data_IF_339320449237
#
_entry.id   IF_339320449237
#
_cell.length_a   1.000
_cell.length_b   1.000
_cell.length_c   1.000
_cell.angle_alpha   90.00
_cell.angle_beta   90.00
_cell.angle_gamma   90.00
#
_symmetry.space_group_name_H-M   'P 1'
#
loop_
_entity.id
_entity.type
_entity.pdbx_description
1 polymer ?
#
# COMPACT_ATOMS: atom_id res chain seq x y z
N UNK A 1 6.37 15.29 8.19
CA UNK A 1 7.46 14.54 7.30
C UNK A 1 7.67 13.02 7.76
N UNK A 2 7.41 12.78 8.46
CA UNK A 2 7.10 11.34 9.00
C UNK A 2 5.43 10.47 8.25
N UNK A 3 4.64 11.00 8.44
CA UNK A 3 3.61 10.07 7.16
C UNK A 3 3.80 10.06 5.88
N UNK A 4 4.36 11.87 5.47
CA UNK A 4 4.70 11.28 4.01
C UNK A 4 6.10 10.28 3.83
N UNK A 5 6.69 10.45 4.28
CA UNK A 5 7.79 9.15 4.54
C UNK A 5 7.04 7.59 4.37
N UNK A 6 6.46 7.63 5.92
CA UNK A 6 4.94 6.37 5.70
C UNK A 6 4.34 5.78 4.12
N UNK A 7 3.79 6.85 3.97
CA UNK A 7 3.21 7.12 2.69
C UNK A 7 3.93 6.40 1.33
N UNK A 8 4.96 7.04 1.12
CA UNK A 8 5.85 6.91 0.29
C UNK A 8 6.91 5.90 0.06
N UNK A 9 6.99 5.46 0.74
CA UNK A 9 7.82 4.60 0.74
C UNK A 9 7.69 2.82 0.64
N UNK A 10 6.66 2.53 0.86
CA UNK A 10 6.24 1.26 0.19
C UNK A 10 6.53 1.29 -1.60
N UNK A 11 5.90 2.65 -1.98
CA UNK A 11 5.70 2.62 -3.37
C UNK A 11 7.13 2.95 -4.23
N UNK A 12 7.95 3.21 -3.36
CA UNK A 12 9.45 3.63 -4.01
C UNK A 12 10.16 2.53 -3.85
N UNK A 13 9.65 1.74 -2.29
CA UNK A 13 10.69 0.19 -2.53
C UNK A 13 10.29 -0.81 -3.55
N UNK A 14 9.11 -0.65 -3.45
CA UNK A 14 8.81 -1.46 -5.06
C UNK A 14 9.23 -1.32 -6.25
N UNK A 15 9.31 -0.49 -6.27
CA UNK A 15 9.80 0.08 -7.70
C UNK A 15 11.74 0.19 -7.94
N UNK A 16 12.51 -0.01 -6.76
CA UNK A 16 13.44 -0.11 -6.25
C UNK A 16 13.87 -1.42 -6.77
N UNK A 17 12.58 -2.74 -5.73
CA UNK A 17 12.97 -4.14 -5.91
C UNK A 17 13.01 -4.82 -7.30
N UNK A 18 11.54 -4.18 -8.05
CA UNK A 18 11.72 -4.46 -9.47
C UNK A 18 12.65 -3.74 -10.35
N UNK A 19 13.53 -2.82 -9.86
CA UNK A 19 14.42 -2.17 -11.06
C UNK A 19 15.84 -3.00 -10.59
N UNK A 20 16.02 -3.41 -9.04
CA UNK A 20 16.98 -4.21 -8.49
C UNK A 20 16.65 -5.96 -8.87
N UNK A 21 15.86 -6.34 -9.12
CA UNK A 21 15.38 -7.92 -9.49
C UNK A 21 16.34 -8.57 -10.53
N UNK A 22 16.65 -7.97 -11.86
CA UNK A 22 17.77 -8.56 -12.51
C UNK A 22 18.99 -8.99 -11.96
N UNK A 23 19.63 -7.81 -11.41
CA UNK A 23 21.13 -7.65 -10.49
C UNK A 23 20.91 -8.84 -9.21
N UNK A 24 20.14 -8.87 -8.98
CA UNK A 24 19.85 -9.60 -7.45
C UNK A 24 19.41 -10.90 -7.78
N UNK A 25 19.54 -11.73 -9.19
CA UNK A 25 19.55 -12.60 -9.58
C UNK A 25 17.60 -12.95 -8.88
N UNK A 26 16.67 -12.15 -8.76
CA UNK A 26 15.43 -12.85 -8.19
C UNK A 26 14.85 -13.80 -8.85
N UNK A 27 13.87 -14.49 -8.47
CA UNK A 27 13.21 -15.88 -9.08
C UNK A 27 12.72 -15.08 -10.71
N UNK A 28 12.24 -16.15 -11.75
CA UNK A 28 12.33 -15.15 -13.33
C UNK A 28 10.70 -15.32 -12.88
N UNK A 29 10.31 -15.50 -12.23
CA UNK A 29 8.54 -15.23 -12.20
C UNK A 29 8.14 -13.90 -11.52
N UNK A 30 9.48 -13.20 -10.98
CA UNK A 30 9.39 -12.09 -11.04
C UNK A 30 8.82 -10.92 -12.38
N UNK A 31 8.05 -10.31 -12.65
CA UNK A 31 7.53 -9.46 -13.55
C UNK A 31 9.29 -8.90 -13.73
N UNK A 32 9.32 -8.52 -14.58
CA UNK A 32 10.44 -7.04 -15.38
C UNK A 32 9.57 -5.86 -15.71
N UNK A 33 10.39 -4.91 -15.92
CA UNK A 33 10.19 -3.44 -15.74
C UNK A 33 10.45 -3.35 -17.79
N UNK A 34 11.26 -4.07 -18.05
CA UNK A 34 10.91 -3.66 -19.84
C UNK A 34 9.98 -5.05 -20.43
N UNK A 35 9.32 -5.57 -19.89
CA UNK A 35 8.71 -6.69 -20.08
C UNK A 35 6.92 -6.34 -19.47
N UNK A 36 6.66 -5.03 -19.32
CA UNK A 36 5.21 -4.21 -19.29
C UNK A 36 4.12 -5.18 -19.95
N UNK A 37 4.32 -5.07 -21.47
CA UNK A 37 3.49 -6.09 -22.04
C UNK A 37 2.57 -6.96 -21.41
N UNK A 38 3.85 -7.79 -21.32
CA UNK A 38 3.18 -9.46 -20.30
C UNK A 38 3.12 -9.22 -19.02
N UNK A 39 2.78 -8.22 -18.57
CA UNK A 39 2.40 -8.15 -17.15
C UNK A 39 1.12 -8.71 -16.78
N UNK A 40 0.95 -9.58 -16.35
CA UNK A 40 -0.40 -10.01 -15.84
C UNK A 40 -1.29 -9.28 -15.08
N UNK A 41 -2.73 -9.40 -15.29
CA UNK A 41 -3.97 -8.19 -14.98
C UNK A 41 -3.32 -7.38 -13.59
N UNK A 42 -3.11 -8.35 -12.54
CA UNK A 42 -2.91 -8.28 -11.14
C UNK A 42 -1.50 -6.99 -10.76
N UNK A 43 -0.77 -6.96 -11.46
CA UNK A 43 0.62 -6.05 -11.32
C UNK A 43 0.05 -4.92 -12.10
N UNK A 44 -0.74 -4.78 -13.07
CA UNK A 44 -1.56 -3.94 -13.76
C UNK A 44 -2.73 -3.12 -12.47
N UNK A 45 -3.29 -3.58 -11.91
CA UNK A 45 -4.35 -3.52 -10.76
C UNK A 45 -3.72 -3.14 -9.57
N UNK A 46 -2.48 -3.62 -9.39
CA UNK A 46 -1.39 -3.13 -8.45
C UNK A 46 -0.60 -1.73 -8.30
N UNK A 47 -0.18 -1.78 -9.57
CA UNK A 47 0.19 0.13 -10.18
C UNK A 47 -0.89 0.62 -10.17
N UNK A 48 -2.03 0.66 -10.90
CA UNK A 48 -3.34 1.28 -10.39
C UNK A 48 -3.45 1.77 -9.36
N UNK A 49 -4.19 0.94 -8.52
CA UNK A 49 -4.70 1.25 -7.11
C UNK A 49 -3.46 1.82 -6.47
N UNK A 50 -2.38 1.53 -5.97
CA UNK A 50 -1.28 1.89 -5.42
C UNK A 50 -0.69 3.65 -5.76
N UNK A 51 -0.71 3.77 -7.44
CA UNK A 51 -0.74 5.31 -7.91
C UNK A 51 -2.17 6.32 -7.75
N UNK A 52 -2.83 5.23 -7.45
CA UNK A 52 -4.40 6.21 -7.30
C UNK A 52 -4.43 6.28 -5.40
N UNK A 53 -3.65 5.77 -4.74
CA UNK A 53 -3.58 5.49 -3.64
C UNK A 53 -2.72 6.26 -3.14
N UNK A 54 -1.67 6.33 -3.62
CA UNK A 54 -0.48 7.41 -3.10
C UNK A 54 -1.00 9.04 -3.46
N UNK A 55 -1.11 8.87 -4.48
CA UNK A 55 -1.64 10.27 -5.25
C UNK A 55 -2.92 10.70 -4.33
N UNK A 56 -3.51 10.44 -3.80
CA UNK A 56 -4.74 10.92 -3.09
C UNK A 56 -4.46 11.11 -1.31
N UNK A 57 -3.37 10.24 -0.90
CA UNK A 57 -2.59 10.82 0.14
C UNK A 57 -1.74 11.58 0.45
N UNK A 58 -0.72 11.76 -1.09
CA UNK A 58 -0.08 13.07 -1.18
C UNK A 58 -0.94 14.20 -0.93
N UNK A 59 -2.25 14.31 -2.07
CA UNK A 59 -2.67 15.58 -1.60
C UNK A 59 -3.58 15.75 -0.46
N UNK A 60 -3.91 14.57 0.47
CA UNK A 60 -4.53 15.28 1.98
C UNK A 60 -3.67 15.39 2.62
N UNK A 61 -2.39 14.99 2.29
CA UNK A 61 -1.37 15.07 3.22
C UNK A 61 -0.83 16.90 2.60
N UNK A 62 -0.42 17.53 1.90
CA UNK A 62 -0.73 18.59 1.35
C UNK A 62 -1.85 19.78 2.07
N UNK A 63 -3.09 19.38 1.46
CA UNK A 63 -4.32 19.61 2.07
C UNK A 63 -4.03 19.93 3.62
N UNK A 64 -3.79 18.87 4.92
CA UNK A 64 -3.18 19.10 6.11
C UNK A 64 -2.49 20.25 6.21
N UNK A 65 -1.06 20.21 5.68
CA UNK A 65 -0.16 21.21 5.64
C UNK A 65 -0.60 22.65 5.38
N UNK A 66 -1.80 23.09 4.43
CA UNK A 66 -2.01 24.16 4.53
C UNK A 66 -2.56 24.69 5.68
N UNK A 67 -3.10 24.08 6.58
CA UNK A 67 -3.54 24.60 8.10
C UNK A 67 -5.22 25.01 8.40
N UNK A 68 -5.60 24.56 7.00
CA UNK A 68 -7.55 25.05 6.92
C UNK A 68 -7.81 24.47 7.95
N UNK A 69 -7.58 23.26 8.71
CA UNK A 69 -8.13 22.50 9.33
C UNK A 69 -7.23 22.40 10.68
N UNK A 70 -7.19 22.59 12.20
CA UNK A 70 -6.63 22.03 13.05
C UNK A 70 -6.82 20.67 13.47
N UNK A 71 -5.74 20.17 13.09
CA UNK A 71 -5.66 18.57 13.47
C UNK A 71 -5.05 18.17 14.89
N UNK A 72 -5.93 17.39 15.81
CA UNK A 72 -5.04 17.39 17.28
C UNK A 72 -4.05 16.19 16.63
N UNK A 73 -3.20 16.20 17.83
CA UNK A 73 -2.11 15.21 17.86
C UNK A 73 -2.28 13.94 18.04
N UNK A 74 -3.43 13.41 18.64
CA UNK A 74 -4.29 12.24 18.64
C UNK A 74 -4.30 11.26 17.05
N UNK A 75 -5.11 11.95 16.12
CA UNK A 75 -5.44 12.08 14.70
C UNK A 75 -4.02 11.76 13.74
N UNK A 76 -3.10 12.47 14.18
CA UNK A 76 -1.89 12.28 13.55
C UNK A 76 -1.19 11.24 14.30
N UNK A 77 -1.04 10.70 15.10
CA UNK A 77 -0.58 9.38 15.93
C UNK A 77 -1.40 8.69 14.99
N UNK A 78 -3.03 8.03 14.66
CA UNK A 78 -3.53 7.17 14.80
C UNK A 78 -3.52 7.13 12.94
N UNK A 79 -3.29 8.46 12.40
CA UNK A 79 -3.05 8.54 10.77
C UNK A 79 -1.58 7.30 10.84
N UNK A 80 -0.49 8.21 11.43
CA UNK A 80 1.11 7.57 11.51
C UNK A 80 0.81 6.31 11.71
N UNK A 81 0.28 5.58 12.81
CA UNK A 81 0.11 3.93 13.38
C UNK A 81 -0.08 3.55 11.90
N UNK A 82 -1.45 3.61 11.60
CA UNK A 82 -2.03 2.83 9.84
C UNK A 82 -1.11 3.29 8.90
N UNK A 83 -0.55 4.36 8.42
CA UNK A 83 0.50 4.19 7.14
C UNK A 83 2.07 3.03 7.83
N UNK A 84 2.45 3.23 9.24
CA UNK A 84 3.02 2.72 9.43
C UNK A 84 2.99 1.25 9.34
N UNK A 85 1.75 0.65 9.46
CA UNK A 85 1.45 -0.55 9.13
C UNK A 85 1.36 -1.12 7.44
N UNK A 86 1.63 -0.27 7.09
CA UNK A 86 2.35 -0.20 5.27
C UNK A 86 3.63 -1.01 5.09
N UNK A 87 4.47 -0.61 6.09
CA UNK A 87 5.92 -1.09 6.09
C UNK A 87 6.03 -2.72 5.84
N UNK A 88 5.10 -2.98 7.58
CA UNK A 88 5.24 -4.67 7.43
C UNK A 88 4.46 -5.15 6.29
N UNK A 89 3.32 -5.03 5.78
CA UNK A 89 2.09 -5.46 5.08
C UNK A 89 3.69 -5.49 3.61
N UNK A 90 3.93 -4.36 3.58
CA UNK A 90 4.96 -4.28 2.07
C UNK A 90 5.98 -5.40 2.45
N UNK A 91 6.75 -5.43 3.21
CA UNK A 91 7.78 -6.35 3.74
C UNK A 91 7.37 -7.85 3.78
N UNK A 92 6.00 -8.39 4.44
CA UNK A 92 5.75 -9.47 4.27
C UNK A 92 5.29 -9.95 2.86
N UNK A 93 4.84 -8.56 2.27
CA UNK A 93 4.54 -9.17 0.77
C UNK A 93 5.25 -9.23 -0.24
N UNK A 94 6.25 -8.45 -0.05
CA UNK A 94 7.48 -8.39 -0.88
C UNK A 94 8.07 -9.72 -0.68
N UNK A 95 8.37 -10.21 0.70
CA UNK A 95 9.09 -11.46 0.90
C UNK A 95 7.88 -12.67 0.35
N UNK A 96 7.34 -12.49 0.25
CA UNK A 96 6.40 -13.77 -0.07
C UNK A 96 6.23 -13.88 -1.78
N UNK A 97 6.75 -12.81 -2.22
CA UNK A 97 6.54 -13.00 -3.95
C UNK A 97 7.91 -13.29 -4.62
N UNK A 98 8.80 -13.03 -3.27
CA UNK A 98 10.25 -13.80 -3.75
C UNK A 98 10.11 -15.15 -3.32
N UNK A 99 9.65 -15.82 -2.57
CA UNK A 99 9.54 -17.19 -1.78
C UNK A 99 9.35 -18.39 -2.91
N UNK A 100 9.68 -19.20 -2.36
CA UNK A 100 9.26 -20.64 -2.99
C UNK A 100 8.12 -21.25 -3.07
N UNK A 101 7.81 -20.87 -1.74
CA UNK A 101 6.52 -21.62 -0.76
C UNK A 101 6.27 -20.40 0.02
N UNK A 102 4.78 -19.51 -0.85
CA UNK A 102 3.98 -18.16 0.03
C UNK A 102 3.32 -18.56 1.23
N UNK A 103 3.18 -19.78 1.60
CA UNK A 103 2.05 -20.27 2.08
C UNK A 103 2.30 -19.73 3.61
N UNK A 104 3.99 -19.84 4.17
CA UNK A 104 4.05 -19.20 5.73
C UNK A 104 3.79 -17.55 6.22
N UNK A 105 3.81 -17.02 4.97
CA UNK A 105 3.80 -15.12 5.19
C UNK A 105 1.66 -14.95 4.99
N UNK A 106 0.65 -16.11 4.80
CA UNK A 106 -0.23 -15.72 4.07
C UNK A 106 -0.87 -15.34 5.84
N UNK A 107 -0.68 -15.92 6.98
CA UNK A 107 -1.49 -15.45 7.97
C UNK A 107 -1.03 -14.33 8.68
N UNK A 108 0.34 -14.16 8.70
CA UNK A 108 0.76 -12.62 9.08
C UNK A 108 0.47 -11.58 8.08
N UNK A 109 0.22 -12.10 6.56
CA UNK A 109 0.12 -10.66 6.25
C UNK A 109 -1.67 -10.54 6.36
N UNK A 110 -2.20 -11.36 6.37
CA UNK A 110 -3.48 -11.49 6.90
C UNK A 110 -3.80 -10.25 7.77
N UNK A 111 -2.67 -11.04 9.22
CA UNK A 111 -3.10 -10.47 10.69
C UNK A 111 -2.41 -8.95 10.35
N UNK A 112 -1.85 -8.41 9.77
CA UNK A 112 -1.17 -6.96 9.53
C UNK A 112 -2.28 -6.02 9.29
N UNK A 113 -2.89 -6.35 7.35
CA UNK A 113 -3.74 -6.36 6.93
C UNK A 113 -5.50 -5.53 7.43
N UNK A 114 -5.43 -6.87 8.48
CA UNK A 114 -6.63 -6.52 9.31
C UNK A 114 -6.58 -5.47 10.43
N UNK A 115 -4.77 -5.78 11.47
CA UNK A 115 -4.86 -4.20 11.92
C UNK A 115 -4.98 -2.91 11.69
N UNK A 116 -4.53 -2.95 10.41
CA UNK A 116 -4.24 -1.45 9.28
C UNK A 116 -5.61 -1.11 9.35
N UNK A 117 -6.45 -2.41 8.79
CA UNK A 117 -8.18 -1.80 8.33
C UNK A 117 -8.94 -1.48 9.98
N UNK A 118 -8.28 -2.12 11.12
CA UNK A 118 -8.80 -1.59 12.32
C UNK A 118 -8.60 -0.16 12.37
N UNK A 119 -7.28 -0.05 12.16
CA UNK A 119 -6.62 1.34 12.32
C UNK A 119 -7.48 2.60 11.83
N UNK A 120 -7.94 2.23 10.03
CA UNK A 120 -8.28 3.21 9.33
C UNK A 120 -9.52 3.34 9.99
N UNK A 121 -10.66 2.07 9.99
CA UNK A 121 -11.90 2.04 10.67
C UNK A 121 -12.03 3.33 11.97
N UNK A 122 -10.70 2.78 12.97
CA UNK A 122 -10.76 3.79 14.12
C UNK A 122 -10.54 5.47 13.56
N UNK A 123 -9.82 5.94 12.88
CA UNK A 123 -9.27 6.81 12.46
C UNK A 123 -10.50 7.80 11.92
N UNK A 124 -10.95 7.04 10.63
CA UNK A 124 -12.65 7.29 9.98
C UNK A 124 -13.38 8.04 10.82
N UNK A 125 -13.65 6.94 11.78
CA UNK A 125 -14.72 6.30 12.47
C UNK A 125 -14.80 8.09 14.01
N UNK A 126 -13.44 8.71 14.14
CA UNK A 126 -13.48 8.79 15.61
C UNK A 126 -12.48 10.64 15.16
N UNK A 127 -12.48 10.63 14.16
CA UNK A 127 -11.87 11.81 13.44
C UNK A 127 -12.33 12.44 12.39
N UNK A 128 -12.45 12.04 11.09
CA UNK A 128 -13.00 12.11 10.03
C UNK A 128 -14.67 13.01 9.98
N UNK A 129 -15.11 12.79 10.68
CA UNK A 129 -16.54 12.84 11.25
C UNK A 129 -17.16 14.24 10.47
N UNK A 130 -15.75 15.27 10.42
CA UNK A 130 -16.16 16.68 10.51
C UNK A 130 -15.34 17.08 9.33
N UNK A 131 -14.69 15.89 7.78
CA UNK A 131 -13.93 16.29 7.05
C UNK A 131 -15.14 16.97 5.91
N UNK A 132 -14.56 17.69 4.98
CA UNK A 132 -15.10 18.30 3.97
C UNK A 132 -15.48 17.40 2.57
N UNK A 133 -15.83 17.61 1.76
CA UNK A 133 -16.35 16.39 1.16
C UNK A 133 -15.36 16.10 0.18
N UNK A 134 -14.14 17.09 -0.08
CA UNK A 134 -13.35 16.96 -0.59
C UNK A 134 -12.23 16.08 0.11
N UNK A 135 -11.76 16.18 1.21
CA UNK A 135 -11.13 15.64 1.92
C UNK A 135 -11.43 13.70 2.11
N UNK A 136 -12.89 13.41 2.40
CA UNK A 136 -13.80 12.47 2.69
C UNK A 136 -13.47 11.45 0.77
N UNK A 137 -13.45 12.18 -0.30
CA UNK A 137 -12.97 11.63 -1.36
C UNK A 137 -11.40 11.62 -1.66
N UNK A 138 -11.28 12.03 -0.99
CA UNK A 138 -9.05 11.35 -1.05
C UNK A 138 -9.26 10.23 0.01
N UNK A 139 -10.30 10.28 1.08
CA UNK A 139 -10.02 8.99 1.82
C UNK A 139 -10.16 7.80 1.61
N UNK A 140 -11.47 8.11 0.63
CA UNK A 140 -12.06 6.87 0.15
C UNK A 140 -10.86 6.17 -1.45
N UNK A 141 -10.79 7.10 -2.29
CA UNK A 141 -9.30 7.14 -3.17
C UNK A 141 -8.40 6.18 -2.75
N UNK A 142 -7.80 6.69 -1.25
CA UNK A 142 -6.65 6.45 -0.23
C UNK A 142 -7.31 5.04 0.13
N UNK A 143 -8.23 4.96 0.49
CA UNK A 143 -8.25 3.54 1.07
C UNK A 143 -8.53 2.56 -0.23
N UNK A 144 -9.52 2.92 -1.45
CA UNK A 144 -9.79 1.85 -2.40
C UNK A 144 -8.84 1.76 -3.00
N UNK A 145 -7.87 2.64 -3.32
CA UNK A 145 -6.73 2.62 -4.15
C UNK A 145 -5.81 1.51 -3.69
N UNK A 146 -5.62 1.96 -2.29
CA UNK A 146 -4.16 0.46 -1.24
C UNK A 146 -5.51 -0.67 -0.90
N UNK A 147 -6.22 -0.72 -0.99
CA UNK A 147 -7.00 -1.71 -0.85
C UNK A 147 -7.19 -2.76 -2.14
N UNK A 148 -7.58 -2.00 -3.12
CA UNK A 148 -7.23 -2.93 -5.03
C UNK A 148 -5.13 -3.62 -4.72
N UNK A 149 -4.85 -2.83 -4.37
CA UNK A 149 -3.43 -2.61 -4.60
C UNK A 149 -3.20 -3.87 -4.00
N UNK A 150 -3.59 -3.84 -2.83
CA UNK A 150 -2.77 -5.01 -1.53
C UNK A 150 -3.61 -6.54 -1.84
N UNK A 151 -5.00 -6.08 -2.45
CA UNK A 151 -5.86 -7.49 -2.79
C UNK A 151 -5.23 -8.12 -4.28
N UNK A 152 -4.96 -7.20 -4.96
CA UNK A 152 -4.25 -7.38 -6.27
C UNK A 152 -2.77 -8.23 -6.50
N UNK A 153 -2.01 -7.66 -5.42
CA UNK A 153 -0.99 -8.39 -4.81
C UNK A 153 -0.86 -9.39 -4.01
N UNK A 154 -1.49 -9.47 -3.50
CA UNK A 154 -1.80 -10.90 -2.94
C UNK A 154 -2.55 -11.95 -3.28
N UNK A 155 -3.14 -11.84 -4.42
CA UNK A 155 -3.94 -12.78 -5.68
C UNK A 155 -2.85 -13.21 -6.42
N UNK A 156 -2.13 -11.96 -6.65
CA UNK A 156 -0.52 -12.43 -7.77
C UNK A 156 0.39 -13.41 -6.97
N UNK A 157 0.38 -13.53 -5.74
CA UNK A 157 1.17 -14.26 -4.47
C UNK A 157 0.60 -15.43 -4.28
N UNK A 158 -0.91 -15.59 -4.48
CA UNK A 158 -1.28 -16.97 -4.19
C UNK A 158 -2.37 -17.94 -5.10
N UNK A 159 -2.76 -16.89 -6.31
CA UNK A 159 -3.49 -17.47 -7.19
C UNK A 159 -2.67 -17.21 -8.95
N UNK A 160 -2.31 -16.01 -8.92
CA UNK A 160 -1.88 -15.50 -10.15
C UNK A 160 -0.31 -15.75 -10.73
N UNK A 161 0.48 -15.93 -10.04
CA UNK A 161 1.88 -16.66 -10.10
C UNK A 161 1.88 -17.60 -11.05
N UNK A 162 2.69 -17.90 -11.72
CA UNK A 162 3.90 -18.86 -12.76
C UNK A 162 3.91 -19.67 -11.92
N UNK A 163 2.91 -21.03 -11.63
CA UNK A 163 3.34 -21.88 -10.98
C UNK A 163 4.19 -23.01 -12.06
N UNK A 164 5.36 -22.61 -11.75
CA UNK A 164 6.62 -23.83 -11.92
C UNK A 164 5.84 -25.22 -12.16
#
# INVERSE_FOLDING_TARGET
>A
MATLLALCAPAAALLVLLALAPLLALPPHLPRLAELESWPAELWLLAGGGVLGTTAGLLDWRLHRRGERRIPRAEHRAELFALALGVPLFALLAAASVARDPAPFLVPIVAVALAMAAAIAYDETRFHRTCTRYETALHRVLVGGEGLAFLAWLHWCYAGGPRG
#
